data_IF_889874751487
#
_entry.id   IF_889874751487
#
_cell.length_a   1.000
_cell.length_b   1.000
_cell.length_c   1.000
_cell.angle_alpha   90.00
_cell.angle_beta   90.00
_cell.angle_gamma   90.00
#
_symmetry.space_group_name_H-M   'P 1'
#
loop_
_entity.id
_entity.type
_entity.pdbx_description
1 polymer ?
#
# COMPACT_ATOMS: atom_id res chain seq x y z
N UNK A 1 -66.48 12.03 -36.83
CA UNK A 1 -66.18 11.61 -34.99
C UNK A 1 -64.65 11.29 -35.39
N UNK A 2 -63.53 12.59 -35.38
CA UNK A 2 -62.42 12.41 -35.62
C UNK A 2 -61.67 12.16 -33.74
N UNK A 3 -61.05 10.67 -33.65
CA UNK A 3 -60.68 10.36 -32.10
C UNK A 3 -59.11 10.88 -32.63
N UNK A 4 -58.66 12.07 -31.88
CA UNK A 4 -57.38 12.30 -31.86
C UNK A 4 -56.36 11.65 -30.81
N UNK A 5 -55.81 11.33 -31.27
CA UNK A 5 -54.78 10.00 -30.73
C UNK A 5 -53.54 10.95 -29.98
N UNK A 6 -53.32 10.70 -28.29
CA UNK A 6 -52.75 11.48 -27.69
C UNK A 6 -51.14 11.49 -28.14
N UNK A 7 -50.57 12.47 -28.19
CA UNK A 7 -48.79 11.80 -28.78
C UNK A 7 -48.32 11.52 -27.47
N UNK A 8 -47.55 9.99 -27.48
CA UNK A 8 -47.02 9.62 -26.52
C UNK A 8 -45.78 10.39 -26.51
N UNK A 9 -45.18 11.68 -25.87
CA UNK A 9 -43.64 11.85 -26.12
C UNK A 9 -42.84 10.77 -25.32
N UNK A 10 -41.93 10.35 -25.84
CA UNK A 10 -41.41 9.29 -25.69
C UNK A 10 -39.90 10.86 -25.00
N UNK A 11 -39.75 10.63 -23.82
CA UNK A 11 -39.00 10.28 -23.08
C UNK A 11 -37.19 10.57 -23.95
N UNK A 12 -36.86 11.03 -24.24
CA UNK A 12 -35.77 11.31 -25.13
C UNK A 12 -34.46 10.67 -23.90
N UNK A 13 -34.19 9.31 -23.76
CA UNK A 13 -33.44 8.91 -22.76
C UNK A 13 -31.89 10.14 -23.55
N UNK A 14 -31.81 10.54 -22.07
CA UNK A 14 -30.48 11.51 -22.38
C UNK A 14 -29.67 10.68 -22.01
N UNK A 15 -29.19 9.99 -22.85
CA UNK A 15 -27.26 9.52 -22.95
C UNK A 15 -26.91 10.10 -22.29
N UNK A 16 -26.14 9.50 -20.67
CA UNK A 16 -24.87 10.07 -19.85
C UNK A 16 -23.98 10.61 -20.52
N UNK A 17 -23.73 11.53 -20.98
CA UNK A 17 -22.74 12.84 -21.75
C UNK A 17 -21.46 11.64 -21.56
N UNK A 18 -21.07 10.83 -21.23
CA UNK A 18 -19.75 9.66 -21.58
C UNK A 18 -18.76 10.49 -22.04
N UNK A 19 -18.73 11.06 -23.01
CA UNK A 19 -17.58 12.11 -23.68
C UNK A 19 -17.45 12.90 -23.54
N UNK A 20 -17.80 13.77 -21.73
CA UNK A 20 -17.52 15.32 -21.34
C UNK A 20 -15.96 14.84 -21.13
N UNK A 21 -15.17 15.82 -21.70
CA UNK A 21 -13.54 15.66 -21.78
C UNK A 21 -13.06 15.83 -20.03
N UNK A 22 -12.57 14.86 -19.26
CA UNK A 22 -12.12 14.85 -18.31
C UNK A 22 -11.01 16.38 -18.05
N UNK A 23 -11.44 16.69 -16.91
CA UNK A 23 -10.62 17.97 -16.47
C UNK A 23 -9.01 17.38 -16.31
N UNK A 24 -8.13 18.28 -16.90
CA UNK A 24 -6.72 17.67 -16.61
C UNK A 24 -6.21 16.97 -15.23
N UNK A 25 -5.50 16.69 -15.14
CA UNK A 25 -4.98 16.53 -13.92
C UNK A 25 -4.07 17.24 -13.26
N UNK A 26 -4.64 17.61 -11.54
CA UNK A 26 -3.75 18.65 -10.79
C UNK A 26 -2.80 18.15 -9.93
N UNK A 27 -1.76 18.27 -9.60
CA UNK A 27 -1.13 17.94 -8.58
C UNK A 27 -1.30 18.39 -7.28
N UNK A 28 -2.07 19.53 -7.14
CA UNK A 28 -2.30 20.17 -5.96
C UNK A 28 -3.79 20.29 -5.86
N UNK A 29 -4.45 19.36 -6.47
CA UNK A 29 -5.85 18.44 -6.07
C UNK A 29 -5.86 17.90 -5.32
N UNK A 30 -6.67 17.57 -4.67
CA UNK A 30 -7.12 16.30 -3.52
C UNK A 30 -6.61 14.92 -4.19
N UNK A 31 -7.00 14.85 -5.21
CA UNK A 31 -7.08 13.56 -6.06
C UNK A 31 -5.38 13.76 -5.59
N UNK A 32 -4.78 14.69 -6.57
CA UNK A 32 -3.06 14.75 -6.40
C UNK A 32 -2.48 14.40 -5.32
N UNK A 33 -3.45 14.78 -4.48
CA UNK A 33 -2.55 14.96 -2.92
C UNK A 33 -2.61 13.22 -2.50
N UNK A 34 -3.80 12.46 -3.07
CA UNK A 34 -3.84 10.57 -2.58
C UNK A 34 -2.53 10.61 -3.39
N UNK A 35 -2.95 10.53 -5.02
CA UNK A 35 -1.89 9.79 -5.69
C UNK A 35 -0.52 10.08 -4.93
N UNK A 36 -0.02 10.99 -4.65
CA UNK A 36 1.52 11.53 -3.61
C UNK A 36 1.34 10.57 -2.78
N UNK A 37 0.68 10.49 -1.61
CA UNK A 37 0.84 9.78 -0.76
C UNK A 37 0.78 8.32 -1.28
N UNK A 38 -0.07 7.62 -2.31
CA UNK A 38 -0.09 6.31 -2.47
C UNK A 38 1.70 6.10 -3.49
N UNK A 39 2.07 7.15 -3.96
CA UNK A 39 2.99 6.87 -4.59
C UNK A 39 4.47 7.07 -3.67
N UNK A 40 4.45 7.61 -2.31
CA UNK A 40 5.02 7.70 -1.53
C UNK A 40 5.37 6.08 -0.41
N UNK A 41 3.81 5.55 -0.74
CA UNK A 41 4.11 4.43 0.05
C UNK A 41 4.73 3.02 -0.30
N UNK A 42 4.53 3.38 -1.71
CA UNK A 42 5.10 2.27 -2.83
C UNK A 42 6.66 2.79 -2.89
N UNK A 43 6.74 3.68 -3.07
CA UNK A 43 8.36 3.76 -3.02
C UNK A 43 9.25 3.62 -1.73
N UNK A 44 8.42 4.19 -0.76
CA UNK A 44 8.93 3.06 0.57
C UNK A 44 9.12 1.78 0.75
N UNK A 45 8.05 1.40 0.48
CA UNK A 45 7.97 -0.43 0.47
C UNK A 45 9.05 -0.75 -0.90
N UNK A 46 9.09 -0.10 -1.73
CA UNK A 46 10.09 -0.13 -2.61
C UNK A 46 11.87 -0.21 -2.44
N UNK A 47 12.12 0.45 -1.58
CA UNK A 47 13.24 1.19 -1.09
C UNK A 47 13.79 0.17 -0.22
N UNK A 48 12.54 -0.36 0.94
CA UNK A 48 12.62 -1.10 2.03
C UNK A 48 13.01 -2.54 1.28
N UNK A 49 12.33 -2.89 0.16
CA UNK A 49 13.05 -4.17 -0.44
C UNK A 49 13.41 -4.28 -0.83
N UNK A 50 14.30 -3.36 -1.62
CA UNK A 50 15.57 -3.55 -1.86
C UNK A 50 17.04 -3.13 -0.80
N UNK A 51 16.57 -2.57 0.01
CA UNK A 51 17.78 -1.80 1.17
C UNK A 51 17.89 -3.12 1.95
N UNK A 52 16.99 -3.97 2.13
CA UNK A 52 17.33 -5.23 3.29
C UNK A 52 17.93 -6.06 2.41
N UNK A 53 17.47 -6.71 1.60
CA UNK A 53 18.40 -7.33 1.09
C UNK A 53 20.18 -7.35 0.54
N UNK A 54 20.10 -5.94 -0.08
CA UNK A 54 21.45 -5.54 -0.07
C UNK A 54 22.48 -5.17 0.96
N UNK A 55 21.69 -4.46 2.04
CA UNK A 55 22.09 -4.06 3.41
C UNK A 55 23.01 -5.75 4.42
N UNK A 56 21.60 -6.50 4.22
CA UNK A 56 22.36 -7.93 4.65
C UNK A 56 23.63 -8.41 4.19
N UNK A 57 22.97 -8.71 2.95
CA UNK A 57 24.31 -9.51 2.16
C UNK A 57 25.99 -8.95 1.46
N UNK A 58 25.61 -7.83 1.93
CA UNK A 58 26.78 -6.94 1.93
C UNK A 58 27.15 -6.75 3.27
N UNK A 59 26.39 -6.45 4.40
CA UNK A 59 27.14 -5.92 5.75
C UNK A 59 26.31 -7.23 6.34
N UNK A 60 26.07 -7.95 6.45
CA UNK A 60 25.90 -8.99 7.22
C UNK A 60 24.52 -8.90 8.32
N UNK A 61 24.61 -9.75 9.74
CA UNK A 61 23.22 -9.70 10.36
C UNK A 61 22.99 -8.89 11.36
N UNK A 62 24.23 -7.72 11.47
CA UNK A 62 24.26 -6.36 11.92
C UNK A 62 24.17 -5.22 11.28
N UNK A 63 23.64 -5.56 9.74
CA UNK A 63 23.73 -4.32 8.92
C UNK A 63 21.60 -3.93 9.32
N UNK A 64 21.34 -2.42 8.95
CA UNK A 64 20.30 -2.06 8.66
C UNK A 64 19.52 -3.28 8.33
N UNK A 65 19.56 -3.81 7.25
CA UNK A 65 18.54 -5.06 6.92
C UNK A 65 18.81 -5.83 7.70
N UNK A 66 19.56 -6.33 8.09
CA UNK A 66 19.73 -7.59 9.16
C UNK A 66 19.14 -7.21 10.69
N UNK A 67 18.85 -5.94 10.58
CA UNK A 67 18.03 -5.78 12.56
C UNK A 67 16.47 -5.51 12.20
N UNK A 68 15.84 -4.81 11.00
CA UNK A 68 14.91 -4.85 10.72
C UNK A 68 13.96 -6.19 10.39
N UNK A 69 14.50 -7.30 9.59
CA UNK A 69 13.64 -7.96 9.63
C UNK A 69 14.60 -9.45 10.02
N UNK A 70 14.17 -10.38 10.90
CA UNK A 70 14.66 -11.37 11.45
C UNK A 70 16.38 -11.54 11.47
N UNK A 71 17.02 -10.39 12.12
CA UNK A 71 18.28 -9.88 11.73
C UNK A 71 19.04 -9.96 13.37
N UNK A 72 19.93 -9.68 14.01
CA UNK A 72 20.26 -9.14 15.36
C UNK A 72 19.39 -8.24 15.98
N UNK A 73 18.31 -7.90 15.40
CA UNK A 73 17.30 -6.64 16.06
C UNK A 73 16.82 -7.34 17.51
N UNK A 74 16.79 -6.68 18.45
CA UNK A 74 16.78 -7.64 20.11
C UNK A 74 15.49 -7.88 20.20
N UNK A 75 14.28 -7.55 19.19
CA UNK A 75 12.93 -8.53 19.75
C UNK A 75 12.93 -9.41 18.85
N UNK A 76 13.63 -9.82 17.46
CA UNK A 76 13.94 -10.61 17.03
C UNK A 76 15.08 -12.12 17.66
N UNK A 77 16.57 -11.66 18.08
CA UNK A 77 16.82 -12.56 19.33
C UNK A 77 16.06 -12.49 20.40
N UNK A 78 15.32 -12.12 21.22
CA UNK A 78 14.31 -12.61 22.00
C UNK A 78 13.27 -13.47 21.60
N UNK A 79 12.66 -13.48 20.15
CA UNK A 79 11.63 -14.21 19.72
C UNK A 79 12.34 -16.05 19.22
N UNK A 80 13.85 -15.84 18.86
CA UNK A 80 14.21 -17.21 18.62
C UNK A 80 14.85 -17.41 19.39
N UNK A 81 14.95 -16.87 20.28
CA UNK A 81 16.21 -17.28 21.75
C UNK A 81 17.40 -16.98 21.36
N UNK A 82 17.74 -16.54 20.54
CA UNK A 82 19.29 -16.48 19.94
C UNK A 82 19.06 -15.20 18.30
N UNK A 83 20.32 -14.97 18.30
CA UNK A 83 20.40 -13.82 17.31
C UNK A 83 20.73 -14.21 15.87
N UNK A 84 20.45 -13.73 14.90
CA UNK A 84 21.20 -14.53 13.55
C UNK A 84 22.76 -14.48 13.26
N UNK A 85 23.12 -13.80 13.90
CA UNK A 85 24.56 -13.94 13.86
C UNK A 85 25.41 -15.05 14.73
N UNK A 86 24.45 -15.95 15.60
CA UNK A 86 25.00 -16.92 16.63
C UNK A 86 24.67 -17.79 15.97
N UNK A 87 22.98 -18.16 14.85
CA UNK A 87 22.57 -19.02 14.34
C UNK A 87 23.45 -19.23 13.24
N UNK A 88 23.84 -18.59 12.37
CA UNK A 88 25.19 -18.22 11.34
C UNK A 88 26.47 -18.91 12.02
N UNK A 89 27.12 -18.96 12.75
CA UNK A 89 28.15 -19.45 13.52
C UNK A 89 27.50 -21.11 14.09
N UNK A 90 26.88 -20.93 14.55
CA UNK A 90 26.25 -22.70 14.92
C UNK A 90 25.89 -23.40 13.85
N UNK A 91 25.02 -23.17 13.37
CA UNK A 91 24.22 -23.65 12.20
C UNK A 91 24.00 -22.65 10.98
N UNK A 92 25.51 -22.66 9.72
CA UNK A 92 25.02 -22.05 8.89
C UNK A 92 24.39 -22.60 7.81
N UNK A 93 23.77 -23.45 7.67
CA UNK A 93 22.49 -24.63 6.66
C UNK A 93 20.93 -23.28 7.47
N UNK A 94 21.02 -23.62 8.12
CA UNK A 94 19.68 -22.59 9.07
C UNK A 94 19.83 -21.67 8.91
N UNK A 95 20.68 -20.40 9.02
CA UNK A 95 20.86 -19.06 8.95
C UNK A 95 20.87 -18.86 7.11
N UNK A 96 21.56 -19.28 6.29
CA UNK A 96 21.52 -19.56 4.64
C UNK A 96 19.41 -19.78 4.35
N UNK A 97 19.22 -20.50 5.01
CA UNK A 97 17.17 -20.70 4.99
C UNK A 97 16.53 -19.21 5.48
N UNK A 98 17.25 -18.83 6.42
CA UNK A 98 16.39 -17.33 7.08
C UNK A 98 16.62 -16.43 6.26
N UNK A 99 17.97 -16.45 5.78
CA UNK A 99 18.41 -14.98 5.09
C UNK A 99 17.67 -15.41 3.21
N UNK A 100 17.20 -16.73 2.62
CA UNK A 100 16.53 -17.05 1.86
C UNK A 100 15.20 -16.61 1.40
N UNK A 101 14.78 -16.93 3.16
CA UNK A 101 13.09 -16.88 3.03
C UNK A 101 13.04 -15.49 3.42
N UNK A 102 13.91 -14.62 3.55
CA UNK A 102 13.70 -12.92 3.70
C UNK A 102 13.94 -12.72 2.61
N UNK A 103 14.79 -12.37 1.60
CA UNK A 103 14.44 -12.37 0.49
C UNK A 103 13.72 -12.19 -0.27
N UNK A 104 13.42 -13.74 -0.42
CA UNK A 104 11.56 -14.13 -0.89
C UNK A 104 10.78 -13.04 -0.25
N UNK A 105 10.56 -12.50 0.79
CA UNK A 105 9.60 -11.99 1.68
C UNK A 105 10.26 -10.55 0.88
N UNK A 106 11.23 -9.93 0.45
CA UNK A 106 11.50 -8.62 0.02
C UNK A 106 11.03 -8.83 -1.30
N UNK A 107 11.01 -9.97 -2.35
CA UNK A 107 10.66 -9.90 -3.47
C UNK A 107 9.19 -9.90 -3.50
N UNK A 108 8.56 -10.42 -2.65
CA UNK A 108 6.93 -10.17 -3.02
C UNK A 108 6.80 -8.61 -2.50
N UNK A 109 7.41 -8.17 -1.32
CA UNK A 109 7.07 -6.66 -1.18
C UNK A 109 7.86 -5.88 -2.25
N UNK A 110 8.41 -6.13 -3.01
CA UNK A 110 9.11 -5.04 -4.31
C UNK A 110 7.84 -5.41 -5.27
N UNK A 111 7.47 -6.20 -5.61
CA UNK A 111 6.08 -6.91 -6.94
C UNK A 111 5.16 -5.98 -6.32
N UNK A 112 4.68 -6.09 -4.93
CA UNK A 112 3.38 -5.25 -4.04
C UNK A 112 4.00 -3.77 -4.56
N UNK A 113 5.41 -3.18 -4.67
CA UNK A 113 5.29 -1.81 -4.67
C UNK A 113 5.65 -1.25 -5.87
N UNK A 114 5.90 -2.28 -7.18
CA UNK A 114 5.99 -2.10 -8.27
C UNK A 114 4.19 -1.77 -8.52
N UNK A 115 3.17 -2.68 -8.32
CA UNK A 115 1.89 -2.93 -8.88
C UNK A 115 1.35 -1.57 -8.10
N UNK A 116 2.14 -1.08 -7.08
CA UNK A 116 0.53 -0.08 -5.90
C UNK A 116 1.51 1.01 -7.03
N UNK A 117 2.55 1.71 -7.21
CA UNK A 117 3.20 2.81 -7.72
C UNK A 117 2.38 2.78 -9.36
N UNK A 118 2.18 1.61 -10.02
CA UNK A 118 1.82 1.79 -11.21
C UNK A 118 0.45 2.07 -11.25
N UNK A 119 -0.31 1.66 -10.43
CA UNK A 119 -2.08 1.67 -9.78
C UNK A 119 -1.98 3.21 -9.24
N UNK A 120 -1.26 3.73 -9.09
CA UNK A 120 -1.25 5.11 -8.49
C UNK A 120 -1.31 5.93 -9.35
N UNK A 121 0.14 5.58 -10.19
CA UNK A 121 0.56 6.22 -11.44
C UNK A 121 -0.38 6.23 -12.78
N UNK A 122 -1.60 5.23 -12.89
CA UNK A 122 -1.91 4.83 -14.40
C UNK A 122 -3.49 5.01 -14.10
N UNK A 123 -3.52 4.29 -13.55
CA UNK A 123 -5.58 3.98 -12.38
C UNK A 123 -6.09 5.58 -11.87
N UNK A 124 -5.21 5.79 -10.44
CA UNK A 124 -5.69 6.91 -9.79
C UNK A 124 -5.63 7.74 -10.11
N UNK A 125 -4.40 8.18 -10.54
CA UNK A 125 -4.36 9.77 -11.90
C UNK A 125 -5.48 9.89 -12.60
N UNK A 126 -6.33 8.72 -13.31
CA UNK A 126 -7.34 9.06 -14.58
C UNK A 126 -8.41 9.27 -13.19
N UNK A 127 -8.53 9.06 -12.04
CA UNK A 127 -9.78 9.04 -11.06
C UNK A 127 -10.76 7.99 -10.99
N UNK A 128 -9.89 6.71 -11.20
CA UNK A 128 -10.46 5.14 -11.48
C UNK A 128 -11.20 4.93 -10.07
N UNK A 129 -11.99 5.00 -9.08
CA UNK A 129 -12.44 4.82 -8.20
C UNK A 129 -11.79 2.89 -7.53
N UNK A 130 -11.94 2.08 -8.35
CA UNK A 130 -11.85 1.06 -8.10
C UNK A 130 -10.23 0.72 -7.79
N UNK A 131 -9.09 1.99 -8.22
CA UNK A 131 -7.86 1.71 -7.78
C UNK A 131 -7.54 2.46 -6.51
N UNK A 132 -8.33 3.53 -5.98
CA UNK A 132 -8.47 3.92 -4.72
C UNK A 132 -8.58 2.54 -3.68
N UNK A 133 -9.96 2.29 -4.02
CA UNK A 133 -10.05 0.83 -2.80
C UNK A 133 -9.03 -0.37 -3.22
N UNK A 134 -9.08 -0.63 -4.65
CA UNK A 134 -7.70 -1.75 -4.22
C UNK A 134 -6.56 -1.44 -4.12
N UNK A 135 -6.25 -0.04 -3.97
CA UNK A 135 -4.74 0.51 -3.20
C UNK A 135 -5.49 0.59 -1.53
N UNK A 136 -6.08 0.92 -0.94
CA UNK A 136 -6.54 0.37 0.37
C UNK A 136 -6.49 -0.84 0.63
N UNK A 137 -7.33 -1.34 0.23
CA UNK A 137 -7.64 -3.32 0.44
C UNK A 137 -6.18 -3.74 0.69
N UNK A 138 -5.53 -3.44 -0.40
CA UNK A 138 -4.13 -4.15 -0.25
C UNK A 138 -2.85 -3.93 0.97
N UNK A 139 -2.81 -2.76 1.03
CA UNK A 139 -2.07 -2.38 2.41
C UNK A 139 -2.84 -2.72 3.63
N UNK A 140 -4.13 -3.29 3.74
CA UNK A 140 -4.91 -3.39 4.83
C UNK A 140 -4.60 -4.79 5.12
N UNK A 141 -4.45 -5.42 3.98
CA UNK A 141 -4.95 -6.94 4.17
C UNK A 141 -3.98 -7.50 4.46
N UNK A 142 -2.46 -7.06 5.31
CA UNK A 142 -1.60 -7.30 5.81
C UNK A 142 -1.51 -7.08 7.32
N UNK A 143 -2.92 -6.48 7.39
CA UNK A 143 -2.69 -5.91 9.00
C UNK A 143 -3.25 -7.10 9.97
N UNK A 144 -4.02 -8.34 9.46
CA UNK A 144 -4.40 -9.30 10.14
C UNK A 144 -3.20 -10.25 10.67
N UNK A 145 -2.13 -10.32 9.54
CA UNK A 145 -0.79 -11.29 9.75
C UNK A 145 -0.10 -10.18 11.07
N UNK A 146 0.00 -9.62 10.66
CA UNK A 146 0.77 -8.55 11.54
C UNK A 146 0.18 -8.55 13.05
N UNK A 147 -1.12 -8.52 13.13
CA UNK A 147 -1.76 -8.82 14.65
C UNK A 147 -1.32 -10.01 15.04
N UNK A 148 -1.58 -10.92 14.30
CA UNK A 148 -0.94 -12.31 14.38
C UNK A 148 0.29 -12.66 15.28
N UNK A 149 1.24 -11.77 14.39
CA UNK A 149 2.86 -11.57 14.93
C UNK A 149 2.75 -11.54 15.91
N UNK A 150 2.30 -9.99 15.73
CA UNK A 150 2.21 -9.53 17.62
C UNK A 150 1.55 -10.19 18.56
N UNK A 151 0.56 -10.89 18.41
CA UNK A 151 -0.09 -11.84 19.27
C UNK A 151 1.02 -13.21 19.77
N UNK A 152 1.67 -13.60 18.95
CA UNK A 152 2.89 -14.48 19.11
C UNK A 152 3.71 -13.66 20.08
N UNK A 153 4.30 -12.28 20.40
CA UNK A 153 5.25 -11.80 20.77
C UNK A 153 4.97 -11.76 21.78
N UNK A 154 3.45 -11.11 21.98
CA UNK A 154 3.20 -11.07 23.11
C UNK A 154 3.02 -12.06 24.28
N UNK A 155 2.75 -13.18 23.72
CA UNK A 155 2.70 -14.69 24.58
C UNK A 155 4.24 -15.12 24.93
N UNK A 156 4.92 -14.31 24.57
CA UNK A 156 6.68 -14.79 24.60
C UNK A 156 7.12 -13.12 25.63
N UNK A 157 6.11 -12.39 25.95
CA UNK A 157 6.56 -11.51 26.80
C UNK A 157 7.25 -10.65 25.97
N UNK A 158 7.40 -10.24 25.01
CA UNK A 158 8.20 -9.50 23.58
C UNK A 158 7.33 -8.35 23.94
N UNK A 159 7.67 -6.85 23.30
CA UNK A 159 6.80 -5.81 23.64
C UNK A 159 6.71 -5.13 21.97
N UNK A 160 5.53 -5.70 22.13
CA UNK A 160 5.06 -5.60 20.68
C UNK A 160 5.02 -4.20 20.37
N UNK A 161 4.73 -3.08 21.15
CA UNK A 161 4.28 -1.62 20.87
C UNK A 161 5.58 -0.94 20.19
N UNK A 162 6.77 -1.35 20.22
CA UNK A 162 7.74 -0.66 19.48
C UNK A 162 8.70 -1.10 17.77
N UNK A 163 7.93 -2.55 17.29
CA UNK A 163 8.22 -2.40 16.18
C UNK A 163 7.41 -2.41 15.24
N UNK A 164 6.38 -3.48 15.58
CA UNK A 164 5.25 -3.71 14.87
C UNK A 164 4.12 -2.20 14.75
N UNK A 165 4.01 -1.80 15.67
CA UNK A 165 3.22 -0.24 14.91
C UNK A 165 4.02 1.00 14.90
N UNK A 166 5.55 0.69 14.94
CA UNK A 166 6.32 2.22 14.07
C UNK A 166 6.62 1.83 12.72
N UNK A 167 6.16 0.08 12.65
CA UNK A 167 6.87 -0.12 11.15
C UNK A 167 5.40 -0.17 10.30
N UNK A 168 4.35 -0.49 11.06
CA UNK A 168 2.81 -0.21 10.32
C UNK A 168 1.80 0.54 10.64
N UNK A 169 1.69 1.02 11.85
CA UNK A 169 0.87 2.43 11.80
C UNK A 169 1.08 3.52 10.65
N UNK A 170 2.05 4.02 10.23
CA UNK A 170 2.51 4.76 9.71
C UNK A 170 1.67 4.68 8.32
N UNK A 171 2.02 3.73 7.71
CA UNK A 171 1.75 2.43 6.69
C UNK A 171 -0.20 2.62 6.44
N UNK A 172 -0.29 1.99 7.61
CA UNK A 172 -2.31 1.59 7.89
C UNK A 172 -2.89 3.25 7.65
N UNK A 173 -1.58 4.55 8.68
CA UNK A 173 -2.54 5.75 8.71
C UNK A 173 -2.48 6.43 7.19
N UNK A 174 -1.04 6.44 7.25
CA UNK A 174 -1.07 7.21 4.95
C UNK A 174 -1.83 6.46 4.39
N UNK A 175 -2.54 5.50 4.16
CA UNK A 175 -3.28 4.42 3.18
C UNK A 175 -4.49 5.26 3.85
N UNK A 176 -4.98 5.12 4.89
CA UNK A 176 -6.71 5.45 5.42
C UNK A 176 -6.64 7.07 4.66
N UNK A 177 -5.91 8.15 5.34
CA UNK A 177 -5.42 9.36 4.68
C UNK A 177 -5.45 9.71 3.28
N UNK A 178 -5.33 8.89 2.81
CA UNK A 178 -4.89 8.52 1.03
C UNK A 178 -6.05 8.63 0.24
N UNK A 179 -7.00 7.35 1.12
CA UNK A 179 -8.27 6.94 0.30
C UNK A 179 -9.23 8.12 1.29
N UNK A 180 -9.39 8.99 2.08
CA UNK A 180 -10.22 9.76 2.79
C UNK A 180 -10.14 10.98 1.61
N UNK A 181 -8.62 11.86 1.47
CA UNK A 181 -8.53 12.43 0.67
C UNK A 181 -9.12 12.18 -0.97
N UNK A 182 -8.43 10.85 -1.23
CA UNK A 182 -8.58 10.80 -2.81
C UNK A 182 -9.62 10.60 -3.04
N UNK A 183 -10.71 9.86 -2.10
CA UNK A 183 -12.37 10.08 -2.45
C UNK A 183 -13.35 11.59 -2.57
N UNK A 184 -12.80 12.00 -1.56
CA UNK A 184 -13.68 13.47 -1.28
C UNK A 184 -12.60 14.28 -2.82
N UNK A 185 -11.90 14.35 -3.49
CA UNK A 185 -11.21 14.85 -4.18
C UNK A 185 -11.75 14.59 -5.53
N UNK A 186 -12.50 13.00 -5.82
CA UNK A 186 -13.29 12.54 -7.03
C UNK A 186 -14.74 12.57 -6.83
N UNK A 187 -15.17 13.37 -5.68
CA UNK A 187 -16.58 13.85 -5.46
C UNK A 187 -16.95 14.92 -6.39
N UNK A 188 -15.83 15.86 -5.74
CA UNK A 188 -15.93 17.21 -6.32
C UNK A 188 -15.68 17.46 -7.69
N UNK A 189 -14.85 16.53 -8.06
CA UNK A 189 -14.53 16.16 -9.72
C UNK A 189 -16.07 16.16 -10.68
N UNK A 190 -17.01 15.45 -9.80
CA UNK A 190 -18.45 15.43 -10.07
C UNK A 190 -19.63 16.60 -9.80
N UNK A 191 -19.17 17.18 -9.09
CA UNK A 191 -19.95 17.82 -8.76
C UNK A 191 -19.53 19.38 -9.45
N UNK A 192 -18.60 19.60 -10.32
CA UNK A 192 -18.34 21.19 -10.88
C UNK A 192 -19.45 21.01 -11.82
N UNK A 193 -20.37 22.11 -12.42
CA UNK A 193 -21.37 22.65 -13.39
C UNK A 193 -20.20 22.53 -14.54
N UNK A 194 -20.01 21.80 -15.58
CA UNK A 194 -19.53 21.97 -17.12
C UNK A 194 -19.81 23.97 -16.86
N UNK A 195 -18.75 24.95 -16.41
CA UNK A 195 -18.53 25.91 -17.16
C UNK A 195 -18.72 26.02 -18.17
N UNK A 196 -19.86 26.26 -19.03
CA UNK A 196 -19.65 26.84 -20.40
C UNK A 196 -18.30 27.67 -20.67
N UNK A 197 -17.15 27.79 -21.61
CA UNK A 197 -15.91 28.53 -22.03
C UNK A 197 -16.47 28.88 -23.65
#
# INVERSE_FOLDING_TARGET
>A
MDAKHPGVRVASDREPAANAPRPPFRWKSRLGVAVTLFLILGGLNFSFAVAVPITLHLFGAASFGGQLVLGDGADHCAFLGRCLSDIERSDPAMAAFLVAFMDTMCAFMMSFAVLQIGLAWYALRRAQKWALWSSLISNLAAVPYYLAIGWMWAERGIPVVGSLLVTIGPTVILAIVATVVGRSGMQRAKGLPATAS
#
